data_IF_540109165518
#
_entry.id   IF_540109165518
#
_cell.length_a   1.000
_cell.length_b   1.000
_cell.length_c   1.000
_cell.angle_alpha   90.00
_cell.angle_beta   90.00
_cell.angle_gamma   90.00
#
_symmetry.space_group_name_H-M   'P 1'
#
loop_
_entity.id
_entity.type
_entity.pdbx_description
1 polymer ?
#
# COMPACT_ATOMS: atom_id res chain seq x y z
N UNK A 1 -8.33 -8.76 -6.24
CA UNK A 1 -7.78 -7.08 -5.18
C UNK A 1 -8.18 -5.62 -6.06
N UNK A 2 -8.17 -5.11 -5.66
CA UNK A 2 -8.63 -3.61 -5.71
C UNK A 2 -7.35 -2.93 -5.88
N UNK A 3 -7.29 -2.16 -6.67
CA UNK A 3 -6.24 -1.63 -7.18
C UNK A 3 -6.92 0.07 -7.71
N UNK A 4 -5.71 0.94 -7.24
CA UNK A 4 -5.98 2.59 -7.42
C UNK A 4 -4.73 3.03 -8.67
N UNK A 5 -5.12 3.51 -9.27
CA UNK A 5 -3.96 4.12 -10.27
C UNK A 5 -4.44 4.85 -10.89
N UNK A 6 -3.26 6.14 -11.16
CA UNK A 6 -2.98 7.10 -11.70
C UNK A 6 -2.86 6.82 -13.41
N UNK A 7 -3.39 7.07 -14.64
CA UNK A 7 -2.70 6.22 -15.55
C UNK A 7 -1.61 7.00 -16.37
N UNK A 8 -1.09 6.15 -16.89
CA UNK A 8 0.36 7.04 -17.02
C UNK A 8 -0.02 8.05 -18.44
N UNK A 9 -0.96 7.45 -19.38
CA UNK A 9 -1.20 8.42 -20.54
C UNK A 9 -2.44 9.56 -20.34
N UNK A 10 -2.96 9.64 -19.09
CA UNK A 10 -3.97 10.84 -19.54
C UNK A 10 -4.06 11.38 -18.27
N UNK A 11 -3.11 10.79 -16.95
CA UNK A 11 -3.18 11.43 -15.61
C UNK A 11 -4.70 10.92 -14.75
N UNK A 12 -5.66 10.34 -15.37
CA UNK A 12 -6.93 10.08 -14.51
C UNK A 12 -6.78 8.97 -13.51
N UNK A 13 -7.36 9.39 -12.51
CA UNK A 13 -7.35 8.61 -11.45
C UNK A 13 -8.30 7.20 -11.84
N UNK A 14 -7.86 5.89 -11.41
CA UNK A 14 -8.89 4.72 -11.99
C UNK A 14 -8.86 4.10 -11.15
N UNK A 15 -9.69 3.34 -10.61
CA UNK A 15 -10.17 2.04 -10.01
C UNK A 15 -10.79 1.25 -10.30
N UNK A 16 -9.89 -0.54 -10.43
CA UNK A 16 -10.65 -1.44 -10.66
C UNK A 16 -9.79 -2.58 -9.91
N UNK A 17 -10.94 -3.86 -10.20
CA UNK A 17 -10.28 -4.72 -9.64
C UNK A 17 -9.99 -5.87 -10.63
N UNK A 18 -8.65 -6.26 -9.69
CA UNK A 18 -8.08 -7.18 -10.77
C UNK A 18 -8.81 -8.84 -10.06
N UNK A 19 -8.95 -9.52 -10.80
CA UNK A 19 -9.56 -10.45 -10.55
C UNK A 19 -8.56 -12.10 -11.44
N UNK A 20 -8.97 -13.44 -11.37
CA UNK A 20 -8.44 -14.30 -12.20
C UNK A 20 -8.25 -13.88 -13.67
N UNK A 21 -9.74 -13.54 -14.31
CA UNK A 21 -10.06 -12.71 -15.69
C UNK A 21 -9.25 -12.54 -15.91
N UNK A 22 -9.09 -11.36 -15.27
CA UNK A 22 -8.73 -9.99 -15.53
C UNK A 22 -7.45 -9.74 -16.39
N UNK A 23 -7.52 -10.09 -17.57
CA UNK A 23 -6.21 -9.82 -18.39
C UNK A 23 -5.44 -9.03 -19.12
N UNK A 24 -6.53 -7.47 -18.92
CA UNK A 24 -6.07 -6.49 -19.05
C UNK A 24 -6.05 -5.21 -17.71
N UNK A 25 -5.36 -4.32 -17.44
CA UNK A 25 -5.71 -3.05 -17.24
C UNK A 25 -5.81 -2.19 -18.14
N UNK A 26 -7.20 -1.28 -18.00
CA UNK A 26 -7.67 -0.48 -18.27
C UNK A 26 -8.00 0.58 -17.77
N UNK A 27 -7.76 1.98 -18.49
CA UNK A 27 -7.86 3.25 -18.01
C UNK A 27 -9.74 3.05 -18.39
N UNK A 28 -10.45 4.05 -17.63
CA UNK A 28 -11.39 4.61 -17.79
C UNK A 28 -11.90 5.49 -18.73
N UNK A 29 -10.96 6.18 -19.09
CA UNK A 29 -11.43 7.77 -19.76
C UNK A 29 -10.48 7.97 -20.72
N UNK A 30 -9.48 6.94 -21.31
CA UNK A 30 -8.46 6.89 -22.76
C UNK A 30 -8.41 5.67 -23.08
N UNK A 31 -7.89 5.37 -24.14
CA UNK A 31 -7.63 3.88 -24.65
C UNK A 31 -5.81 3.37 -23.70
N UNK A 32 -5.54 4.00 -22.97
CA UNK A 32 -4.50 2.88 -22.68
C UNK A 32 -5.04 1.81 -21.58
N UNK A 33 -4.22 1.28 -22.36
CA UNK A 33 -4.59 -0.48 -21.06
C UNK A 33 -2.94 -1.25 -21.66
N UNK A 34 -2.98 -2.53 -20.38
CA UNK A 34 -1.83 -3.11 -20.37
C UNK A 34 -1.92 -4.53 -19.89
N UNK A 35 -1.38 -5.55 -20.09
CA UNK A 35 -1.64 -6.77 -19.90
C UNK A 35 -1.24 -7.10 -18.29
N UNK A 36 -2.38 -7.64 -17.52
CA UNK A 36 -1.76 -7.86 -16.42
C UNK A 36 -1.69 -9.52 -16.21
N UNK A 37 0.20 -9.89 -15.68
CA UNK A 37 1.01 -10.61 -15.50
C UNK A 37 0.10 -11.80 -14.56
N UNK A 38 -0.01 -13.53 -15.08
CA UNK A 38 -0.48 -14.07 -13.98
C UNK A 38 -0.01 -14.20 -12.84
N UNK A 39 0.61 -14.30 -12.43
CA UNK A 39 1.12 -13.82 -10.71
C UNK A 39 0.34 -12.80 -10.29
N UNK A 40 -0.32 -11.60 -10.95
CA UNK A 40 -1.17 -10.81 -10.05
C UNK A 40 -2.47 -11.14 -9.90
N UNK A 41 -2.60 -12.13 -10.87
CA UNK A 41 -3.88 -12.37 -11.38
C UNK A 41 -4.81 -13.03 -10.37
N UNK A 42 -4.34 -14.47 -9.68
CA UNK A 42 -4.75 -14.87 -8.81
C UNK A 42 -3.95 -14.58 -7.04
N UNK A 43 -3.33 -13.99 -6.96
CA UNK A 43 -2.79 -13.29 -5.45
C UNK A 43 -3.82 -12.02 -5.11
N UNK A 44 -3.56 -12.21 -3.80
CA UNK A 44 -3.92 -11.35 -2.63
C UNK A 44 -3.25 -10.00 -2.99
N UNK A 45 -2.25 -9.90 -3.41
CA UNK A 45 -1.30 -8.97 -3.50
C UNK A 45 -0.89 -8.89 -4.58
N UNK A 46 -0.36 -7.78 -5.41
CA UNK A 46 0.54 -7.58 -6.53
C UNK A 46 1.83 -7.72 -5.95
N UNK A 47 2.34 -8.94 -6.83
CA UNK A 47 3.81 -9.42 -6.72
C UNK A 47 4.86 -8.49 -7.47
N UNK A 48 4.41 -7.25 -8.54
CA UNK A 48 5.26 -6.10 -9.20
C UNK A 48 3.97 -5.17 -9.47
N UNK A 49 4.21 -3.74 -9.99
CA UNK A 49 3.35 -2.72 -9.67
C UNK A 49 2.81 -3.53 -11.28
N UNK A 50 1.18 -3.10 -11.06
CA UNK A 50 0.44 -3.70 -12.20
C UNK A 50 0.13 -2.76 -13.36
N UNK A 51 0.60 -1.26 -13.21
CA UNK A 51 0.41 0.09 -14.16
C UNK A 51 2.11 -0.01 -14.92
N UNK A 52 2.89 0.29 -13.71
CA UNK A 52 4.48 0.27 -14.85
C UNK A 52 4.84 -1.18 -15.71
N UNK A 53 4.97 -2.03 -14.25
CA UNK A 53 5.56 -3.39 -14.30
C UNK A 53 6.33 -3.56 -13.80
N UNK A 54 7.17 -2.49 -12.85
CA UNK A 54 8.61 -2.75 -12.20
C UNK A 54 8.31 -3.61 -10.98
N UNK A 55 9.19 -4.71 -10.83
CA UNK A 55 9.51 -5.25 -9.59
C UNK A 55 9.92 -4.98 -8.71
N UNK A 56 10.02 -3.87 -8.46
CA UNK A 56 10.92 -3.21 -6.90
C UNK A 56 9.09 -2.48 -6.57
N UNK A 57 8.28 -2.94 -6.35
CA UNK A 57 6.59 -2.31 -5.73
C UNK A 57 7.35 -2.22 -4.17
N UNK A 58 7.29 -1.21 -4.01
CA UNK A 58 7.65 -0.47 -2.59
C UNK A 58 6.37 -0.52 -1.98
N UNK A 59 5.86 -1.46 -1.33
CA UNK A 59 4.31 -1.80 -0.35
C UNK A 59 4.90 -0.54 0.91
N UNK A 60 3.93 -0.25 1.23
CA UNK A 60 3.70 0.71 2.40
C UNK A 60 3.42 -0.79 3.46
N UNK A 61 4.00 -0.42 4.30
CA UNK A 61 3.74 -1.50 5.18
C UNK A 61 2.86 -1.05 6.45
N UNK A 62 1.53 -1.39 6.70
CA UNK A 62 0.83 -0.81 7.44
C UNK A 62 1.04 -0.61 8.58
N UNK A 63 1.39 0.64 8.76
CA UNK A 63 1.91 0.88 10.60
C UNK A 63 0.85 0.38 11.61
N UNK A 64 0.55 -0.54 12.21
CA UNK A 64 -0.33 -0.76 12.99
C UNK A 64 -0.45 -0.16 14.36
N UNK A 65 -0.90 0.75 14.65
CA UNK A 65 -1.89 1.74 14.95
C UNK A 65 -1.63 1.51 16.69
N UNK A 66 -1.90 0.17 17.09
CA UNK A 66 -1.96 -0.17 18.37
C UNK A 66 -0.18 0.37 18.53
N UNK A 67 0.75 -0.63 17.73
CA UNK A 67 2.53 -0.60 18.14
C UNK A 67 2.70 1.06 18.14
N UNK A 68 2.09 1.85 17.60
CA UNK A 68 2.75 3.57 17.44
C UNK A 68 2.09 3.58 18.93
N UNK A 69 0.88 3.39 19.35
CA UNK A 69 0.40 4.08 20.47
C UNK A 69 0.94 3.39 22.10
N UNK A 70 1.42 1.82 21.84
CA UNK A 70 2.20 1.68 22.53
C UNK A 70 3.76 1.95 23.17
N UNK A 71 4.13 2.32 21.69
CA UNK A 71 5.77 3.59 22.04
C UNK A 71 5.58 4.54 22.78
N UNK A 72 4.53 5.54 22.33
CA UNK A 72 4.16 6.18 23.18
C UNK A 72 3.77 6.33 24.67
N UNK A 73 2.95 5.35 24.80
CA UNK A 73 2.51 5.35 26.24
C UNK A 73 3.76 4.43 27.29
N UNK A 74 4.68 3.80 26.65
CA UNK A 74 5.83 3.09 27.21
C UNK A 74 6.62 4.69 27.66
N UNK A 75 6.65 5.04 26.59
CA UNK A 75 7.94 6.78 26.49
C UNK A 75 7.35 7.56 28.10
N UNK A 76 6.22 7.59 27.84
CA UNK A 76 5.29 8.48 28.64
C UNK A 76 5.37 8.06 30.01
N UNK A 77 4.90 6.79 29.96
CA UNK A 77 5.37 5.52 31.23
C UNK A 77 7.03 5.55 32.16
N UNK A 78 7.47 5.46 31.37
CA UNK A 78 8.88 5.87 31.57
C UNK A 78 9.46 7.03 32.21
N UNK A 79 8.77 7.99 31.26
CA UNK A 79 8.98 9.77 31.28
C UNK A 79 8.95 9.43 33.06
N UNK A 80 8.00 9.53 33.16
CA UNK A 80 7.27 9.71 34.97
C UNK A 80 8.31 8.95 35.92
N UNK A 81 7.98 7.57 35.55
CA UNK A 81 8.95 6.74 36.71
C UNK A 81 10.24 6.99 37.02
N UNK A 82 11.17 7.62 35.98
CA UNK A 82 12.59 8.46 35.79
C UNK A 82 12.42 9.45 36.32
N UNK A 83 11.52 10.49 36.25
CA UNK A 83 11.49 11.39 36.96
C UNK A 83 11.14 11.67 38.26
N UNK A 84 9.98 10.68 38.56
CA UNK A 84 9.95 10.04 40.40
C UNK A 84 11.09 10.15 40.81
N UNK A 85 11.75 9.01 40.13
CA UNK A 85 13.44 8.61 40.80
C UNK A 85 14.51 9.74 40.67
N UNK A 86 14.30 10.77 40.13
CA UNK A 86 15.37 11.74 40.13
C UNK A 86 15.30 12.61 41.01
N UNK A 87 13.89 12.91 41.61
CA UNK A 87 13.79 13.77 42.46
C UNK A 87 14.94 13.99 43.47
N UNK A 88 15.40 15.59 43.76
CA UNK A 88 16.42 15.21 44.78
C UNK A 88 15.87 14.87 46.09
#
# INVERSE_FOLDING_TARGET
>A
MWIVFECPSCHGNNVSEVVAETEQLRCSSCSWQRPVAAANRAASEPANCVVCGCEDLWRQKDFPQRLGVLMVGTGAVLSTIFWWYMEP
#
